data_IF_539954594606
#
_entry.id   IF_539954594606
#
_cell.length_a   1.000
_cell.length_b   1.000
_cell.length_c   1.000
_cell.angle_alpha   90.00
_cell.angle_beta   90.00
_cell.angle_gamma   90.00
#
_symmetry.space_group_name_H-M   'P 1'
#
loop_
_entity.id
_entity.type
_entity.pdbx_description
1 polymer ?
#
# COMPACT_ATOMS: atom_id res chain seq x y z
N UNK A 1 -21.25 35.76 -20.81
CA UNK A 1 -21.00 34.45 -20.21
C UNK A 1 -20.72 35.66 -18.38
N UNK A 2 -21.97 35.14 -17.87
CA UNK A 2 -21.65 35.73 -16.22
C UNK A 2 -21.40 34.39 -15.28
N UNK A 3 -19.95 34.60 -14.73
CA UNK A 3 -19.84 34.10 -13.63
C UNK A 3 -20.79 34.62 -12.58
N UNK A 4 -21.56 34.32 -11.65
CA UNK A 4 -21.93 35.08 -10.97
C UNK A 4 -21.22 34.59 -9.60
N UNK A 5 -21.13 35.44 -8.25
CA UNK A 5 -20.35 35.21 -7.09
C UNK A 5 -21.05 34.45 -6.44
N UNK A 6 -22.52 33.78 -7.03
CA UNK A 6 -22.83 32.64 -6.31
C UNK A 6 -22.60 31.05 -6.25
N UNK A 7 -21.49 31.14 -7.89
CA UNK A 7 -20.85 29.76 -7.67
C UNK A 7 -19.57 29.48 -7.16
N UNK A 8 -19.45 30.88 -6.65
CA UNK A 8 -17.86 30.65 -6.36
C UNK A 8 -17.77 30.34 -4.16
N UNK A 9 -19.55 31.19 -4.11
CA UNK A 9 -19.90 30.32 -2.81
C UNK A 9 -20.22 28.82 -2.21
N UNK A 10 -20.76 28.30 -3.67
CA UNK A 10 -20.88 27.35 -3.49
C UNK A 10 -20.07 26.19 -3.52
N UNK A 11 -19.14 26.33 -4.34
CA UNK A 11 -17.90 25.65 -4.53
C UNK A 11 -16.86 25.67 -2.81
N UNK A 12 -17.17 26.76 -2.54
CA UNK A 12 -16.48 27.12 -1.27
C UNK A 12 -16.96 26.00 -0.04
N UNK A 13 -18.77 26.12 -0.12
CA UNK A 13 -19.61 24.83 1.21
C UNK A 13 -19.09 23.40 1.13
N UNK A 14 -18.74 23.14 0.04
CA UNK A 14 -18.19 21.67 0.65
C UNK A 14 -19.45 21.03 0.27
N UNK A 15 -19.91 19.53 -0.21
CA UNK A 15 -21.20 18.71 0.00
C UNK A 15 -22.08 19.04 1.62
N UNK A 16 -23.11 19.17 1.83
CA UNK A 16 -23.49 18.60 2.91
C UNK A 16 -23.49 17.79 3.37
N UNK A 17 -23.04 16.47 2.88
CA UNK A 17 -22.99 15.34 3.33
C UNK A 17 -21.77 14.51 3.58
N UNK A 18 -20.34 16.03 3.32
CA UNK A 18 -19.10 15.53 3.50
C UNK A 18 -18.51 14.50 4.66
N UNK A 19 -18.55 15.85 5.86
CA UNK A 19 -18.83 14.64 7.29
C UNK A 19 -18.84 13.34 7.06
N UNK A 20 -20.33 12.84 6.57
CA UNK A 20 -20.87 11.59 6.97
C UNK A 20 -19.78 10.78 5.92
N UNK A 21 -19.66 11.31 5.08
CA UNK A 21 -19.20 10.37 3.60
C UNK A 21 -17.97 10.03 4.10
N UNK A 22 -17.12 11.12 4.63
CA UNK A 22 -15.76 10.67 5.42
C UNK A 22 -15.41 9.53 6.62
N UNK A 23 -16.45 9.87 7.45
CA UNK A 23 -16.63 8.89 8.23
C UNK A 23 -16.67 7.42 7.88
N UNK A 24 -18.05 7.66 6.95
CA UNK A 24 -17.85 5.92 6.18
C UNK A 24 -16.88 5.77 5.34
N UNK A 25 -16.00 6.58 5.06
CA UNK A 25 -14.92 6.04 3.55
C UNK A 25 -13.80 5.95 4.50
N UNK A 26 -13.79 6.47 5.61
CA UNK A 26 -12.56 5.58 6.43
C UNK A 26 -13.03 4.56 7.17
N UNK A 27 -14.03 4.37 7.86
CA UNK A 27 -14.54 2.87 8.08
C UNK A 27 -13.96 1.40 6.82
N UNK A 28 -14.94 2.38 5.80
CA UNK A 28 -14.42 0.75 4.63
C UNK A 28 -13.53 1.11 4.52
N UNK A 29 -12.19 1.95 4.28
CA UNK A 29 -11.08 1.78 3.94
C UNK A 29 -10.36 1.71 4.81
N UNK A 30 -10.44 1.95 6.19
CA UNK A 30 -10.21 0.82 7.08
C UNK A 30 -10.39 -0.83 7.24
N UNK A 31 -11.32 -0.82 7.00
CA UNK A 31 -11.90 -2.08 7.46
C UNK A 31 -11.41 -3.23 5.66
N UNK A 32 -11.15 -2.41 4.74
CA UNK A 32 -10.93 -3.19 3.10
C UNK A 32 -8.91 -3.50 3.23
N UNK A 33 -8.25 -2.64 3.86
CA UNK A 33 -6.96 -2.75 4.09
C UNK A 33 -6.42 -3.45 5.39
N UNK A 34 -7.39 -3.83 6.51
CA UNK A 34 -7.29 -4.87 7.28
C UNK A 34 -7.36 -6.03 6.74
N UNK A 35 -8.76 -6.26 6.16
CA UNK A 35 -8.93 -7.76 5.50
C UNK A 35 -7.54 -8.14 4.41
N UNK A 36 -7.37 -7.08 3.59
CA UNK A 36 -6.24 -7.16 2.69
C UNK A 36 -5.01 -7.77 3.04
N UNK A 37 -4.40 -6.88 4.45
CA UNK A 37 -3.12 -7.40 5.02
C UNK A 37 -3.79 -8.64 5.85
N UNK A 38 -4.49 -8.80 6.87
CA UNK A 38 -4.86 -10.07 7.65
C UNK A 38 -4.40 -11.20 7.00
N UNK A 39 -4.00 -11.41 5.62
CA UNK A 39 -3.43 -12.63 5.22
C UNK A 39 -2.13 -12.71 5.05
N UNK A 40 -1.58 -11.82 5.25
CA UNK A 40 -0.13 -12.04 5.07
C UNK A 40 0.55 -13.29 6.25
N UNK A 41 0.31 -12.56 7.85
CA UNK A 41 0.85 -14.08 8.69
C UNK A 41 0.74 -15.22 8.65
N UNK A 42 -0.54 -14.98 7.95
CA UNK A 42 -0.69 -17.00 7.66
C UNK A 42 -0.81 -17.46 6.30
N UNK A 43 -0.49 -16.47 5.38
CA UNK A 43 -0.08 -17.04 4.27
C UNK A 43 0.69 -18.61 3.80
N UNK A 44 1.35 -18.20 4.43
CA UNK A 44 2.58 -19.58 3.90
C UNK A 44 1.87 -20.94 4.21
N UNK A 45 0.90 -20.49 5.73
CA UNK A 45 0.46 -21.63 6.42
C UNK A 45 -0.79 -22.10 5.62
N UNK A 46 -1.36 -21.37 4.80
CA UNK A 46 -2.99 -21.27 3.98
C UNK A 46 -2.34 -22.28 3.33
N UNK A 47 -1.74 -21.73 2.02
CA UNK A 47 -0.84 -22.50 1.15
C UNK A 47 -0.22 -23.96 1.52
N UNK A 48 0.07 -24.36 2.66
CA UNK A 48 0.31 -25.37 3.03
C UNK A 48 -0.97 -26.19 2.86
N UNK A 49 -2.05 -25.68 3.85
CA UNK A 49 -3.50 -26.48 4.28
C UNK A 49 -3.80 -26.47 2.91
N UNK A 50 -3.71 -25.96 1.41
CA UNK A 50 -4.13 -25.99 0.21
C UNK A 50 -3.76 -27.06 -0.58
N UNK A 51 -2.36 -27.92 0.39
CA UNK A 51 -2.06 -28.94 -0.31
C UNK A 51 -0.33 -28.91 -1.23
N UNK A 52 -0.27 -27.81 -0.69
CA UNK A 52 1.47 -27.68 -1.41
C UNK A 52 2.43 -27.81 0.24
N UNK A 53 3.07 -29.22 -0.32
CA UNK A 53 3.95 -29.56 0.74
C UNK A 53 5.45 -29.06 1.19
N UNK A 54 5.83 -28.86 -0.48
CA UNK A 54 7.49 -28.44 -0.79
C UNK A 54 7.56 -26.98 -0.10
N UNK A 55 8.65 -27.14 1.19
CA UNK A 55 9.06 -25.65 1.34
C UNK A 55 8.92 -24.72 0.48
N UNK A 56 9.78 -25.17 -0.85
CA UNK A 56 10.25 -23.73 -1.68
C UNK A 56 9.54 -23.51 -2.34
N UNK A 57 8.35 -24.39 -2.80
CA UNK A 57 6.78 -24.53 -3.39
C UNK A 57 6.03 -23.47 -2.12
N UNK A 58 5.71 -23.61 -1.02
CA UNK A 58 5.26 -22.92 0.14
C UNK A 58 5.63 -21.59 -0.25
N UNK A 59 6.51 -21.46 -0.26
CA UNK A 59 7.84 -19.79 -0.41
C UNK A 59 7.19 -19.47 -1.53
N UNK A 60 7.44 -19.83 -2.75
CA UNK A 60 7.01 -19.35 -3.95
C UNK A 60 5.46 -18.58 -4.52
N UNK A 61 4.85 -19.82 -4.20
CA UNK A 61 3.19 -19.62 -4.18
C UNK A 61 2.77 -18.64 -3.03
N UNK A 62 3.13 -18.59 -1.93
CA UNK A 62 2.79 -17.90 -1.10
C UNK A 62 3.37 -15.60 -1.86
N UNK A 63 4.67 -15.79 -2.41
CA UNK A 63 4.78 -14.71 -3.15
C UNK A 63 4.02 -14.38 -4.57
N UNK A 64 3.50 -16.01 -5.48
CA UNK A 64 2.73 -15.34 -6.00
C UNK A 64 1.38 -15.25 -5.52
N UNK A 65 0.47 -15.78 -4.80
CA UNK A 65 -0.12 -14.86 -4.30
C UNK A 65 -0.22 -13.83 -4.06
N UNK A 66 0.12 -12.94 -3.44
CA UNK A 66 0.31 -11.72 -2.61
C UNK A 66 0.93 -11.07 -4.16
N UNK A 67 1.58 -10.88 -4.80
CA UNK A 67 1.52 -10.28 -5.92
C UNK A 67 0.52 -10.69 -7.25
N UNK A 68 -0.36 -11.76 -7.12
CA UNK A 68 -1.31 -11.25 -8.08
C UNK A 68 -2.35 -10.71 -8.17
N UNK A 69 -2.42 -9.79 -6.07
CA UNK A 69 -3.33 -8.74 -5.69
C UNK A 69 -3.55 -7.80 -6.77
N UNK A 70 -1.57 -7.21 -6.41
CA UNK A 70 -0.95 -5.72 -7.15
C UNK A 70 -0.93 -5.99 -9.25
N UNK A 71 -0.97 -7.22 -9.56
CA UNK A 71 -0.81 -7.39 -10.46
C UNK A 71 -2.24 -7.15 -11.28
N UNK A 72 -3.01 -7.58 -10.72
CA UNK A 72 -4.76 -7.35 -11.39
C UNK A 72 -5.24 -5.70 -11.22
N UNK A 73 -4.59 -5.73 -9.77
CA UNK A 73 -4.86 -3.93 -9.69
C UNK A 73 -4.12 -3.24 -10.34
N UNK A 74 -2.52 -3.19 -11.08
CA UNK A 74 -2.38 -2.30 -11.69
C UNK A 74 -2.84 -1.89 -13.16
N UNK A 75 -3.13 -3.20 -13.80
CA UNK A 75 -4.03 -3.17 -15.24
C UNK A 75 -5.44 -2.14 -14.68
N UNK A 76 -6.09 -2.45 -13.53
CA UNK A 76 -7.28 -1.87 -13.68
C UNK A 76 -7.57 -0.68 -12.95
N UNK A 77 -6.47 -0.22 -12.33
CA UNK A 77 -6.31 1.01 -11.50
C UNK A 77 -6.84 2.24 -12.71
N UNK A 78 -6.43 2.22 -13.56
CA UNK A 78 -6.78 3.69 -14.56
C UNK A 78 -8.37 3.43 -15.02
N UNK A 79 -8.58 1.99 -14.93
CA UNK A 79 -10.30 1.84 -15.67
C UNK A 79 -10.82 2.33 -14.70
N UNK A 80 -10.77 2.07 -13.23
CA UNK A 80 -11.64 1.95 -12.12
C UNK A 80 -11.69 3.75 -11.88
N UNK A 81 -10.28 4.21 -12.14
CA UNK A 81 -10.30 5.65 -12.25
C UNK A 81 -11.36 6.61 -13.29
N UNK A 82 -11.32 6.35 -14.43
CA UNK A 82 -12.31 7.05 -15.52
C UNK A 82 -13.63 6.43 -15.20
N UNK A 83 -13.78 4.84 -14.81
CA UNK A 83 -15.58 5.09 -14.63
C UNK A 83 -15.94 5.43 -13.47
N UNK A 84 -14.99 5.97 -12.48
CA UNK A 84 -15.39 6.55 -11.67
C UNK A 84 -15.97 8.08 -11.52
N UNK A 85 -15.16 8.57 -12.31
CA UNK A 85 -15.64 9.55 -13.18
C UNK A 85 -16.80 9.73 -14.32
N UNK A 86 -16.95 8.92 -14.18
CA UNK A 86 -18.31 8.80 -15.48
C UNK A 86 -19.39 8.23 -14.49
N UNK A 87 -19.29 7.23 -13.93
CA UNK A 87 -20.65 6.85 -13.60
C UNK A 87 -20.79 7.27 -11.76
N UNK A 88 -20.00 7.62 -11.13
CA UNK A 88 -19.71 8.43 -9.75
C UNK A 88 -19.19 7.80 -8.80
N UNK A 89 -18.43 8.14 -7.55
CA UNK A 89 -17.65 7.70 -7.00
C UNK A 89 -18.48 6.57 -6.08
N UNK A 90 -18.95 6.74 -5.88
CA UNK A 90 -20.23 6.04 -4.90
C UNK A 90 -20.65 4.76 -5.62
N UNK A 91 -20.55 4.31 -6.71
CA UNK A 91 -20.72 3.32 -7.32
C UNK A 91 -19.66 2.49 -7.49
N UNK A 92 -18.36 3.07 -7.50
CA UNK A 92 -17.17 2.38 -7.24
C UNK A 92 -17.30 2.17 -6.05
N UNK A 93 -17.22 2.72 -4.62
CA UNK A 93 -16.85 2.62 -3.66
C UNK A 93 -17.72 1.13 -3.31
N UNK A 94 -19.18 0.91 -3.65
CA UNK A 94 -20.40 -0.04 -3.42
C UNK A 94 -19.67 -1.16 -4.24
N UNK A 95 -19.05 -1.21 -5.90
CA UNK A 95 -18.25 -2.05 -6.54
C UNK A 95 -17.54 -2.79 -5.61
N UNK A 96 -16.69 -2.09 -5.33
CA UNK A 96 -15.14 -2.51 -4.63
C UNK A 96 -15.65 -3.08 -3.60
N UNK A 97 -16.43 -2.42 -2.29
CA UNK A 97 -16.64 -2.98 -1.45
C UNK A 97 -17.19 -4.78 -1.36
N UNK A 98 -18.13 -4.51 -2.36
CA UNK A 98 -19.30 -5.89 -2.74
C UNK A 98 -17.92 -6.71 -3.66
N UNK A 99 -17.18 -6.72 -4.59
CA UNK A 99 -16.08 -7.33 -4.43
C UNK A 99 -15.32 -7.88 -4.21
N UNK A 100 -14.72 -7.37 -3.34
CA UNK A 100 -13.69 -7.59 -2.14
C UNK A 100 -14.45 -8.65 -1.22
N UNK A 101 -15.89 -8.39 -0.63
CA UNK A 101 -16.46 -8.83 0.07
C UNK A 101 -16.94 -10.64 -0.19
N UNK A 102 -16.94 -10.54 -1.27
CA UNK A 102 -17.35 -12.40 -2.00
C UNK A 102 -16.12 -12.65 -2.29
N UNK A 103 -14.77 -12.06 -2.79
CA UNK A 103 -13.69 -12.61 -2.71
C UNK A 103 -13.03 -13.08 -1.50
N UNK A 104 -13.06 -12.07 -0.07
CA UNK A 104 -12.66 -12.68 0.70
C UNK A 104 -13.32 -13.49 1.05
N UNK A 105 -14.33 -13.57 1.33
CA UNK A 105 -15.76 -14.77 1.65
C UNK A 105 -15.04 -16.02 0.81
N UNK A 106 -14.98 -16.09 0.08
CA UNK A 106 -14.38 -17.20 -1.11
C UNK A 106 -13.32 -17.56 -0.75
N UNK A 107 -12.43 -17.14 -0.83
CA UNK A 107 -10.99 -17.26 0.03
C UNK A 107 -11.24 -18.14 0.96
N UNK A 108 -11.71 -17.79 1.70
CA UNK A 108 -11.93 -19.03 2.87
C UNK A 108 -12.67 -20.57 2.52
N UNK A 109 -13.00 -20.89 1.53
CA UNK A 109 -13.61 -21.71 1.07
C UNK A 109 -12.67 -22.24 0.02
N UNK A 110 -11.69 -21.93 -0.16
CA UNK A 110 -11.06 -22.26 -1.02
C UNK A 110 -10.30 -23.83 -0.69
N UNK A 111 -10.23 -24.60 -2.11
CA UNK A 111 -9.93 -25.96 -1.93
C UNK A 111 -9.03 -26.36 -1.99
N UNK A 112 -8.22 -25.35 -3.52
CA UNK A 112 -6.73 -25.69 -4.14
C UNK A 112 -6.10 -24.21 -4.39
N UNK A 113 -4.81 -23.91 -3.99
CA UNK A 113 -4.02 -23.20 -4.31
C UNK A 113 -4.53 -22.15 -5.30
N UNK A 114 -4.90 -22.73 -6.88
CA UNK A 114 -5.23 -21.94 -8.35
C UNK A 114 -6.44 -21.43 -7.75
N UNK A 115 -7.43 -21.66 -7.01
CA UNK A 115 -8.65 -20.70 -6.54
C UNK A 115 -8.38 -19.61 -5.53
N UNK A 116 -6.94 -19.91 -5.00
CA UNK A 116 -6.83 -18.52 -4.33
C UNK A 116 -5.95 -17.84 -4.63
N UNK A 117 -4.90 -18.18 -5.86
CA UNK A 117 -4.25 -17.00 -6.75
C UNK A 117 -5.19 -16.67 -7.30
N UNK A 118 -6.31 -17.26 -8.35
CA UNK A 118 -7.53 -16.77 -9.14
C UNK A 118 -8.72 -15.85 -7.98
N UNK A 119 -8.87 -15.94 -6.96
CA UNK A 119 -9.59 -15.57 -5.87
C UNK A 119 -8.67 -14.04 -5.29
N UNK A 120 -7.25 -13.94 -5.25
CA UNK A 120 -6.59 -13.04 -5.22
C UNK A 120 -6.30 -11.85 -6.30
N UNK A 121 -6.30 -12.07 -7.68
CA UNK A 121 -6.85 -11.67 -9.12
C UNK A 121 -7.75 -10.62 -8.81
N UNK A 122 -9.23 -11.84 -8.63
CA UNK A 122 -10.28 -11.13 -8.33
C UNK A 122 -10.27 -9.91 -7.53
N UNK A 123 -9.21 -10.19 -6.44
CA UNK A 123 -9.58 -9.10 -5.12
C UNK A 123 -8.57 -7.78 -6.10
N UNK A 124 -8.13 -7.97 -6.56
CA UNK A 124 -7.44 -6.94 -7.33
C UNK A 124 -8.28 -6.06 -8.26
N UNK A 125 -8.58 -7.06 -9.26
CA UNK A 125 -9.61 -6.35 -10.21
C UNK A 125 -11.20 -5.53 -9.57
N UNK A 126 -11.47 -6.45 -8.30
CA UNK A 126 -12.49 -5.74 -7.62
C UNK A 126 -11.95 -5.10 -6.54
N UNK A 127 -10.97 -4.57 -6.47
CA UNK A 127 -10.04 -3.42 -5.64
C UNK A 127 -10.47 -2.06 -5.44
N UNK A 128 -9.79 -1.13 -5.25
CA UNK A 128 -9.92 0.29 -5.15
C UNK A 128 -10.19 1.21 -4.20
N UNK A 129 -11.05 0.47 -3.45
CA UNK A 129 -12.17 1.68 -2.29
C UNK A 129 -11.45 2.35 -1.87
N UNK A 130 -9.94 2.14 -1.07
CA UNK A 130 -9.03 3.38 -0.59
C UNK A 130 -9.14 4.49 -1.47
N UNK A 131 -8.13 4.05 -2.50
CA UNK A 131 -8.14 5.20 -3.88
C UNK A 131 -9.58 5.97 -4.56
N UNK A 132 -10.70 5.43 -4.48
CA UNK A 132 -11.94 6.33 -4.65
C UNK A 132 -12.53 7.18 -3.46
N UNK A 133 -12.13 6.27 -2.22
CA UNK A 133 -12.28 6.77 -1.14
C UNK A 133 -11.74 8.47 -0.85
N UNK A 134 -10.53 8.55 -1.16
CA UNK A 134 -9.58 9.50 -1.11
C UNK A 134 -10.21 10.70 -2.40
N UNK A 135 -10.89 10.37 -3.38
CA UNK A 135 -10.98 11.39 -4.74
C UNK A 135 -12.39 11.41 -4.32
N UNK A 136 -13.41 10.52 -3.60
CA UNK A 136 -14.51 10.85 -3.08
C UNK A 136 -14.47 11.75 -1.78
N UNK A 137 -13.58 11.94 -0.95
CA UNK A 137 -13.49 12.84 -0.25
C UNK A 137 -12.78 14.77 -0.23
N UNK A 138 -11.91 13.90 -1.45
CA UNK A 138 -10.94 15.34 -1.36
C UNK A 138 -11.91 16.25 -2.04
N UNK A 139 -13.19 15.73 -2.96
CA UNK A 139 -13.83 16.61 -4.00
C UNK A 139 -15.47 17.13 -3.41
N UNK A 140 -15.56 16.36 -2.00
CA UNK A 140 -16.87 16.83 -1.24
C UNK A 140 -16.42 17.44 -0.21
N UNK A 141 -15.25 17.76 0.59
CA UNK A 141 -14.87 18.32 1.55
C UNK A 141 -14.37 19.94 1.34
N UNK A 142 -15.32 20.92 2.16
CA UNK A 142 -14.97 22.09 1.98
C UNK A 142 -13.03 22.02 1.93
N UNK A 143 -12.74 23.62 0.79
CA UNK A 143 -10.95 23.66 0.53
C UNK A 143 -10.17 24.05 2.02
N UNK A 144 -11.02 24.55 2.76
CA UNK A 144 -10.48 24.97 3.99
C UNK A 144 -10.08 23.92 4.90
N UNK A 145 -11.22 22.86 4.63
CA UNK A 145 -10.89 21.76 5.55
C UNK A 145 -10.47 19.91 4.93
N UNK A 146 -10.02 20.18 3.78
CA UNK A 146 -9.65 18.84 2.59
C UNK A 146 -8.33 18.49 3.08
N UNK A 147 -7.67 19.41 3.20
CA UNK A 147 -6.17 18.58 3.83
C UNK A 147 -6.19 17.44 5.47
N UNK A 148 -7.39 18.07 6.40
CA UNK A 148 -7.46 17.45 7.36
C UNK A 148 -8.06 16.50 6.74
N UNK A 149 -9.41 16.17 6.12
CA UNK A 149 -10.29 15.23 6.01
C UNK A 149 -9.26 14.22 5.26
N UNK A 150 -8.49 14.44 3.96
CA UNK A 150 -7.50 13.36 3.71
C UNK A 150 -6.45 13.08 4.67
N UNK A 151 -5.90 13.85 5.63
CA UNK A 151 -5.32 12.94 6.57
C UNK A 151 -5.59 12.39 7.59
N UNK A 152 -7.49 12.52 7.82
CA UNK A 152 -7.48 11.86 8.80
C UNK A 152 -7.97 10.08 7.90
N UNK A 153 -8.45 10.03 6.68
CA UNK A 153 -8.53 9.11 5.90
C UNK A 153 -7.42 8.46 5.68
N UNK A 154 -6.51 9.09 5.38
CA UNK A 154 -4.63 8.64 5.42
C UNK A 154 -4.77 7.83 6.92
N UNK A 155 -4.77 8.27 7.54
CA UNK A 155 -4.78 7.79 9.59
C UNK A 155 -5.58 6.44 9.39
N UNK A 156 -6.32 6.58 8.65
CA UNK A 156 -7.44 5.39 9.08
C UNK A 156 -6.51 4.14 8.21
N UNK A 157 -6.31 4.52 6.64
CA UNK A 157 -5.86 3.67 5.81
C UNK A 157 -4.39 3.06 6.74
N UNK A 158 -3.63 3.90 7.22
CA UNK A 158 -2.25 3.46 8.37
C UNK A 158 -2.55 2.86 8.93
N UNK A 159 -3.39 2.60 9.81
CA UNK A 159 -4.11 2.55 10.95
C UNK A 159 -4.53 0.81 10.51
N UNK A 160 -5.46 0.95 9.53
CA UNK A 160 -5.73 -0.29 8.86
C UNK A 160 -4.44 -1.29 8.61
N UNK A 161 -3.57 -1.01 7.92
CA UNK A 161 -1.83 -1.76 7.36
C UNK A 161 -1.00 -1.84 8.84
N UNK A 162 -1.63 -1.41 10.13
CA UNK A 162 -1.14 -1.71 11.37
C UNK A 162 -1.81 -2.88 11.90
N UNK A 163 -3.28 -2.69 11.77
CA UNK A 163 -3.84 -3.79 12.64
C UNK A 163 -4.47 -4.41 11.46
N UNK A 164 -4.14 -5.33 11.02
CA UNK A 164 -4.50 -6.28 9.66
C UNK A 164 -3.73 -7.20 10.05
N UNK A 165 -1.92 -6.94 9.88
CA UNK A 165 -1.37 -8.30 10.46
C UNK A 165 -1.36 -8.54 12.14
N UNK A 166 -1.60 -8.14 12.82
CA UNK A 166 -2.27 -8.20 14.26
C UNK A 166 -3.41 -8.62 14.62
N UNK A 167 -4.31 -8.73 13.05
CA UNK A 167 -5.55 -9.68 13.93
C UNK A 167 -5.21 -10.83 13.03
N UNK A 168 -4.70 -10.57 11.84
CA UNK A 168 -4.27 -12.24 11.07
C UNK A 168 -3.41 -12.99 12.05
N UNK A 169 -2.45 -12.74 12.89
CA UNK A 169 -2.15 -13.54 13.48
C UNK A 169 -2.44 -13.93 14.57
N UNK A 170 -3.79 -13.30 15.19
CA UNK A 170 -3.91 -13.19 16.42
C UNK A 170 -5.59 -14.77 15.98
N UNK A 171 -5.96 -13.89 14.93
CA UNK A 171 -7.49 -15.26 14.80
C UNK A 171 -7.48 -16.52 14.21
N UNK A 172 -6.71 -16.95 13.36
CA UNK A 172 -6.06 -17.93 12.92
C UNK A 172 -6.45 -19.44 13.87
N UNK A 173 -5.12 -19.17 15.15
CA UNK A 173 -5.48 -20.34 16.57
C UNK A 173 -6.80 -20.25 17.01
N UNK A 174 -7.79 -19.35 16.93
CA UNK A 174 -9.35 -19.52 17.88
C UNK A 174 -10.40 -19.60 16.79
N UNK A 175 -10.25 -19.21 15.54
CA UNK A 175 -11.09 -19.76 14.42
C UNK A 175 -11.01 -20.28 13.27
N UNK A 176 -9.55 -20.58 13.04
CA UNK A 176 -8.93 -21.12 11.84
C UNK A 176 -8.77 -20.22 10.66
N UNK A 177 -7.74 -20.64 10.07
CA UNK A 177 -7.63 -19.46 8.71
C UNK A 177 -9.01 -19.56 7.82
N UNK A 178 -9.77 -20.48 7.63
CA UNK A 178 -10.67 -20.35 7.08
C UNK A 178 -12.19 -19.64 7.45
N UNK A 179 -12.21 -19.62 8.86
CA UNK A 179 -13.03 -19.02 9.66
C UNK A 179 -12.29 -17.22 9.34
N UNK A 180 -11.10 -17.16 9.52
CA UNK A 180 -10.78 -16.05 9.43
C UNK A 180 -11.51 -14.74 8.45
N UNK A 181 -11.17 -15.50 6.86
CA UNK A 181 -11.56 -15.22 5.97
C UNK A 181 -12.88 -15.14 6.29
N UNK A 182 -13.81 -15.82 6.56
CA UNK A 182 -15.33 -15.43 6.59
C UNK A 182 -15.54 -13.92 6.96
N UNK A 183 -15.02 -14.17 8.24
CA UNK A 183 -15.11 -12.83 9.26
C UNK A 183 -14.50 -11.74 9.08
N UNK A 184 -13.55 -11.48 8.29
CA UNK A 184 -13.10 -10.62 7.45
C UNK A 184 -14.08 -10.23 6.36
N UNK A 185 -14.29 -11.04 5.33
CA UNK A 185 -15.72 -10.99 4.66
C UNK A 185 -16.80 -10.22 4.96
N UNK A 186 -17.40 -10.86 6.17
CA UNK A 186 -18.69 -10.00 6.93
C UNK A 186 -18.51 -8.86 6.96
N UNK A 187 -17.20 -8.55 7.64
CA UNK A 187 -16.96 -6.80 8.10
C UNK A 187 -16.75 -6.23 6.99
N UNK A 188 -16.37 -6.43 5.84
CA UNK A 188 -16.40 -5.79 4.84
C UNK A 188 -17.73 -5.60 4.01
N UNK A 189 -18.65 -6.95 4.78
CA UNK A 189 -19.95 -6.63 3.86
C UNK A 189 -20.80 -5.86 4.57
N UNK A 190 -20.54 -5.27 6.01
CA UNK A 190 -21.11 -4.34 7.11
C UNK A 190 -20.20 -3.02 6.66
N UNK A 191 -19.48 -2.76 5.69
CA UNK A 191 -18.66 -1.37 5.09
C UNK A 191 -18.98 -1.03 3.86
N UNK A 192 -19.50 -2.17 3.18
CA UNK A 192 -20.42 -2.28 2.03
C UNK A 192 -21.77 -1.81 1.97
N UNK A 193 -22.41 -2.79 3.38
CA UNK A 193 -24.01 -1.94 3.64
C UNK A 193 -24.46 -0.39 3.70
N UNK A 194 -22.90 -0.34 4.58
CA UNK A 194 -22.93 1.36 5.36
C UNK A 194 -22.61 2.72 3.96
N UNK A 195 -21.64 2.02 3.04
CA UNK A 195 -21.16 1.97 1.98
C UNK A 195 -22.50 2.59 0.80
N UNK A 196 -23.30 1.58 0.57
CA UNK A 196 -24.50 1.32 -0.20
C UNK A 196 -25.28 2.48 0.50
N UNK A 197 -26.09 2.61 1.61
CA UNK A 197 -26.89 2.97 2.47
C UNK A 197 -26.78 4.67 2.70
N UNK A 198 -25.74 4.96 3.40
CA UNK A 198 -25.04 5.59 3.57
C UNK A 198 -24.12 6.94 3.51
N UNK A 199 -23.65 6.61 2.42
CA UNK A 199 -22.92 7.25 1.00
C UNK A 199 -23.85 8.17 0.40
N UNK A 200 -23.76 9.54 0.31
CA UNK A 200 -24.91 9.94 -0.51
C UNK A 200 -23.44 11.13 -1.37
N UNK A 201 -23.71 10.64 -2.44
CA UNK A 201 -22.79 11.40 -4.36
C UNK A 201 -23.68 12.48 -4.40
N UNK A 202 -24.00 13.95 -4.40
CA UNK A 202 -24.29 15.17 -5.00
C UNK A 202 -23.93 14.97 -6.45
N UNK A 203 -24.41 15.14 -7.27
CA UNK A 203 -24.28 14.86 -8.95
C UNK A 203 -23.25 16.35 -9.30
N UNK A 204 -22.15 16.54 -9.05
CA UNK A 204 -21.27 17.90 -9.15
C UNK A 204 -21.26 17.80 -10.66
N UNK A 205 -21.89 19.18 -11.16
CA UNK A 205 -21.81 19.05 -13.02
C UNK A 205 -20.41 19.73 -13.31
N UNK A 206 -19.58 19.66 -12.33
CA UNK A 206 -18.16 20.33 -12.84
C UNK A 206 -17.07 19.43 -13.12
N UNK A 207 -17.39 18.22 -13.89
CA UNK A 207 -17.45 16.74 -13.93
C UNK A 207 -16.35 17.04 -15.29
N UNK A 208 -16.52 17.96 -16.30
CA UNK A 208 -15.93 17.86 -17.79
C UNK A 208 -14.98 18.49 -18.41
N UNK A 209 -13.84 19.59 -17.13
CA UNK A 209 -13.42 20.30 -17.51
C UNK A 209 -11.86 19.33 -17.27
N UNK A 210 -11.89 19.29 -16.05
CA UNK A 210 -10.84 18.53 -15.66
C UNK A 210 -10.15 17.51 -16.57
N UNK A 211 -10.40 17.21 -17.95
CA UNK A 211 -9.43 16.34 -18.58
C UNK A 211 -8.73 17.24 -19.66
N UNK A 212 -8.54 18.59 -19.45
CA UNK A 212 -7.51 19.06 -20.37
C UNK A 212 -6.44 19.59 -19.88
N UNK A 213 -5.37 18.71 -18.85
CA UNK A 213 -4.22 19.34 -18.89
C UNK A 213 -3.64 18.18 -19.00
N UNK A 214 -2.72 17.97 -20.27
CA UNK A 214 -2.14 16.77 -20.48
C UNK A 214 -0.89 17.63 -20.70
N UNK A 215 -0.02 18.50 -19.79
CA UNK A 215 1.40 18.07 -19.77
C UNK A 215 1.66 17.09 -19.98
N UNK A 216 2.13 16.44 -21.18
CA UNK A 216 2.88 14.89 -21.18
C UNK A 216 4.17 14.66 -20.52
N UNK A 217 4.72 13.75 -20.62
CA UNK A 217 5.81 13.60 -20.53
C UNK A 217 6.91 14.71 -21.68
N UNK A 218 6.39 14.61 -22.41
CA UNK A 218 7.48 15.67 -23.27
C UNK A 218 7.32 17.27 -23.01
N UNK A 219 6.77 17.68 -21.88
CA UNK A 219 6.50 19.26 -21.19
C UNK A 219 7.29 18.76 -19.73
N UNK A 220 8.31 18.16 -19.74
CA UNK A 220 9.17 17.95 -18.59
C UNK A 220 10.77 18.63 -19.10
N UNK A 221 10.84 19.37 -18.45
CA UNK A 221 12.49 20.25 -18.64
C UNK A 221 13.88 19.23 -18.62
N UNK A 222 13.56 18.62 -17.52
CA UNK A 222 14.34 17.52 -17.19
C UNK A 222 13.35 16.24 -16.49
N UNK A 223 13.94 15.30 -17.27
CA UNK A 223 13.45 13.82 -16.74
C UNK A 223 14.15 13.23 -15.90
N UNK A 224 15.12 13.60 -15.73
CA UNK A 224 16.83 12.88 -14.85
C UNK A 224 15.92 12.32 -13.21
N UNK A 225 15.08 13.64 -12.70
CA UNK A 225 14.82 13.37 -11.44
C UNK A 225 13.29 12.89 -10.94
N UNK A 226 12.64 12.95 -11.99
CA UNK A 226 11.14 12.45 -12.47
C UNK A 226 11.68 10.84 -12.16
N UNK A 227 12.64 10.41 -13.40
CA UNK A 227 13.31 9.45 -13.62
C UNK A 227 13.32 8.13 -12.59
N UNK A 228 14.29 8.79 -11.64
CA UNK A 228 15.03 8.51 -10.73
C UNK A 228 14.12 8.05 -8.95
N UNK A 229 12.88 9.27 -9.36
CA UNK A 229 11.81 9.26 -8.36
C UNK A 229 11.28 7.68 -8.50
N UNK A 230 10.66 7.56 -10.07
CA UNK A 230 9.91 6.24 -10.40
C UNK A 230 10.74 4.89 -10.27
N UNK A 231 12.40 5.37 -10.72
CA UNK A 231 12.60 3.80 -10.08
C UNK A 231 13.05 3.99 -8.98
N UNK A 232 12.83 4.71 -7.68
CA UNK A 232 13.71 4.75 -6.02
C UNK A 232 12.13 4.53 -5.54
N UNK A 233 10.63 4.70 -6.09
CA UNK A 233 9.14 3.86 -5.39
C UNK A 233 9.17 2.54 -5.97
N UNK A 234 9.89 2.28 -7.13
CA UNK A 234 9.65 1.07 -7.62
C UNK A 234 10.82 0.02 -6.57
N UNK A 235 11.82 0.62 -6.54
CA UNK A 235 12.82 -0.27 -5.80
C UNK A 235 11.95 -0.27 -4.71
N UNK A 236 11.89 0.79 -3.49
CA UNK A 236 11.20 0.73 -2.23
C UNK A 236 10.53 -0.23 -2.42
N UNK A 237 9.43 -0.45 -2.76
CA UNK A 237 8.43 -1.39 -3.15
C UNK A 237 8.86 -2.52 -3.65
N UNK A 238 9.84 -2.82 -3.98
CA UNK A 238 9.91 -4.32 -4.63
C UNK A 238 10.91 -4.86 -3.13
N UNK A 239 11.33 -3.95 -2.49
CA UNK A 239 12.38 -4.68 -1.34
C UNK A 239 11.92 -4.65 -0.30
N UNK A 240 10.81 -3.72 0.13
CA UNK A 240 9.85 -4.22 0.97
C UNK A 240 9.17 -5.35 1.30
N UNK A 241 8.67 -5.54 -0.11
CA UNK A 241 7.15 -6.64 -0.77
C UNK A 241 8.22 -8.34 -0.98
N UNK A 242 9.72 -8.10 -1.01
CA UNK A 242 9.99 -9.20 -0.79
C UNK A 242 10.48 -9.77 -0.11
N UNK A 243 10.06 -9.32 0.96
CA UNK A 243 10.38 -9.67 2.78
C UNK A 243 9.47 -9.96 3.06
N UNK A 244 8.11 -9.58 2.49
CA UNK A 244 6.44 -9.76 3.77
C UNK A 244 6.20 -11.59 3.39
N UNK A 245 6.44 -11.67 2.37
CA UNK A 245 5.24 -13.35 2.46
C UNK A 245 6.10 -14.04 3.17
N UNK A 246 7.39 -13.87 3.06
CA UNK A 246 8.48 -14.62 3.92
C UNK A 246 8.75 -14.61 5.32
N UNK A 247 8.09 -13.53 5.86
CA UNK A 247 8.97 -13.27 7.29
C UNK A 247 7.62 -14.94 8.25
N UNK A 248 6.90 -14.91 8.16
CA UNK A 248 6.28 -16.01 8.46
C UNK A 248 7.19 -17.47 8.53
N UNK A 249 7.35 -17.65 6.81
CA UNK A 249 8.11 -18.60 7.49
C UNK A 249 9.48 -18.64 7.88
N UNK A 250 9.72 -17.27 7.83
CA UNK A 250 11.46 -17.21 8.72
C UNK A 250 11.14 -17.32 9.86
N UNK A 251 9.97 -16.77 10.57
CA UNK A 251 9.36 -16.93 11.90
C UNK A 251 9.08 -18.25 12.55
N UNK A 252 8.93 -18.93 11.46
CA UNK A 252 8.48 -20.59 11.93
C UNK A 252 10.28 -21.02 12.02
N UNK A 253 11.00 -21.16 11.83
CA UNK A 253 12.62 -21.59 11.89
C UNK A 253 13.03 -21.08 13.34
N UNK A 254 12.35 -19.77 13.98
CA UNK A 254 12.84 -19.16 15.13
C UNK A 254 12.03 -19.41 16.59
N UNK A 255 10.56 -19.72 16.78
CA UNK A 255 10.02 -20.17 17.58
C UNK A 255 9.27 -21.91 17.50
N UNK A 256 9.89 -21.79 18.31
CA UNK A 256 9.79 -23.82 19.10
C UNK A 256 8.26 -23.60 18.73
N UNK A 257 7.13 -23.16 19.50
CA UNK A 257 6.01 -23.21 19.38
C UNK A 257 5.26 -22.81 18.02
N UNK A 258 4.61 -23.73 16.94
CA UNK A 258 4.08 -23.57 15.93
C UNK A 258 2.72 -22.81 16.29
N UNK A 259 1.79 -22.50 17.17
CA UNK A 259 0.87 -21.88 17.89
C UNK A 259 1.02 -20.60 17.71
N UNK A 260 2.40 -20.49 18.32
CA UNK A 260 2.62 -18.54 18.58
C UNK A 260 3.18 -17.84 17.12
N UNK A 261 3.02 -18.88 16.03
CA UNK A 261 3.83 -18.52 14.81
C UNK A 261 2.74 -17.11 14.14
N UNK A 262 1.82 -17.59 13.62
CA UNK A 262 1.03 -16.56 13.21
C UNK A 262 1.00 -15.71 13.87
N UNK A 263 1.32 -15.39 15.16
CA UNK A 263 0.74 -14.32 15.96
C UNK A 263 2.01 -13.13 16.29
N UNK A 264 3.22 -14.12 15.90
CA UNK A 264 4.45 -13.67 16.20
C UNK A 264 5.01 -12.62 14.95
N UNK A 265 4.44 -13.63 13.03
CA UNK A 265 4.68 -12.94 12.09
C UNK A 265 3.83 -11.77 12.38
N UNK A 266 2.40 -11.62 12.60
CA UNK A 266 1.65 -10.39 12.72
C UNK A 266 2.21 -9.11 13.00
N UNK A 267 2.89 -9.71 14.54
CA UNK A 267 3.39 -8.61 15.12
C UNK A 267 4.74 -8.12 14.75
N UNK A 268 5.49 -8.81 13.86
CA UNK A 268 6.71 -8.25 12.94
C UNK A 268 6.14 -7.50 12.27
N UNK A 269 5.28 -7.81 11.17
CA UNK A 269 4.92 -7.13 10.39
C UNK A 269 4.21 -5.98 10.98
N UNK A 270 3.31 -5.37 11.60
CA UNK A 270 2.93 -4.53 12.64
C UNK A 270 3.59 -4.11 13.39
N UNK A 271 4.98 -3.89 13.61
CA UNK A 271 6.19 -3.53 14.05
C UNK A 271 7.03 -2.56 13.46
N UNK A 272 6.79 -3.12 11.69
CA UNK A 272 7.11 -2.14 10.73
C UNK A 272 6.15 -1.02 10.37
N UNK A 273 5.15 -1.34 10.03
CA UNK A 273 4.32 -0.38 9.56
C UNK A 273 3.79 0.46 10.99
N UNK A 274 4.07 0.51 12.10
CA UNK A 274 4.21 1.35 13.51
C UNK A 274 5.28 2.18 13.38
N UNK A 275 6.32 1.47 13.09
CA UNK A 275 7.85 2.30 12.82
C UNK A 275 7.73 3.39 11.82
N UNK A 276 7.20 2.85 10.40
CA UNK A 276 6.59 3.82 9.39
C UNK A 276 5.78 4.89 9.97
N UNK A 277 4.89 4.63 10.15
CA UNK A 277 3.62 5.64 10.44
C UNK A 277 4.32 6.60 11.61
N UNK A 278 5.15 6.31 12.58
CA UNK A 278 5.59 7.30 13.98
C UNK A 278 7.38 8.33 13.38
N UNK A 279 7.77 7.74 12.25
CA UNK A 279 8.84 8.14 11.50
C UNK A 279 8.10 9.35 10.17
N UNK A 280 6.72 9.00 9.68
CA UNK A 280 6.47 9.53 8.36
C UNK A 280 6.67 11.10 8.46
N UNK A 281 5.58 11.68 9.50
CA UNK A 281 6.02 13.32 9.63
C UNK A 281 7.47 13.88 10.47
N UNK A 282 8.42 13.17 10.80
CA UNK A 282 9.70 13.38 11.25
C UNK A 282 10.44 13.36 10.50
N UNK A 283 10.66 12.25 9.31
CA UNK A 283 11.35 12.22 8.13
C UNK A 283 10.60 12.79 6.89
N UNK A 284 9.40 13.59 6.90
CA UNK A 284 9.33 14.67 6.02
C UNK A 284 9.88 15.92 6.29
N UNK A 285 9.58 16.39 7.53
CA UNK A 285 10.50 17.95 8.12
C UNK A 285 11.63 17.46 8.52
N UNK A 286 12.39 16.35 8.37
CA UNK A 286 14.11 16.86 7.72
C UNK A 286 13.99 16.67 6.61
N UNK A 287 13.22 16.00 5.98
CA UNK A 287 13.23 16.38 4.20
C UNK A 287 13.28 17.99 3.35
N UNK A 288 11.86 18.51 4.52
CA UNK A 288 11.75 20.18 3.81
C UNK A 288 13.31 20.80 4.61
N UNK A 289 14.25 20.25 5.58
CA UNK A 289 15.04 21.13 5.76
C UNK A 289 16.38 20.92 5.52
N UNK A 290 16.78 19.44 5.22
CA UNK A 290 17.98 19.43 4.86
C UNK A 290 18.52 18.73 3.44
N UNK A 291 16.73 19.34 2.35
CA UNK A 291 16.40 18.61 0.83
C UNK A 291 16.08 16.99 1.14
N UNK A 292 15.41 16.61 0.48
CA UNK A 292 14.58 15.37 -0.11
C UNK A 292 15.88 14.18 -0.50
N UNK A 293 16.62 14.60 -1.27
CA UNK A 293 17.70 13.57 -1.95
C UNK A 293 18.49 12.92 -0.94
N UNK A 294 19.26 13.59 -0.03
CA UNK A 294 19.67 13.27 1.17
C UNK A 294 19.07 12.78 2.23
N UNK A 295 18.00 12.76 2.07
CA UNK A 295 17.35 12.05 3.22
C UNK A 295 16.65 10.71 2.21
N UNK A 296 16.43 10.72 1.14
CA UNK A 296 15.90 9.81 0.52
C UNK A 296 17.69 8.72 0.41
N UNK A 297 18.73 9.10 0.00
CA UNK A 297 19.56 8.34 0.25
C UNK A 297 20.17 7.44 1.65
N UNK A 298 19.78 8.74 2.44
CA UNK A 298 20.41 8.07 3.36
C UNK A 298 19.29 7.20 3.98
N UNK A 299 18.19 7.70 4.42
CA UNK A 299 17.26 6.27 4.75
C UNK A 299 17.19 4.78 4.19
N UNK A 300 17.00 5.13 2.34
CA UNK A 300 17.59 3.73 2.23
C UNK A 300 18.70 2.84 2.75
N UNK A 301 19.79 3.73 2.88
CA UNK A 301 21.47 2.86 3.19
C UNK A 301 21.18 2.80 4.51
N UNK A 302 20.35 3.12 5.62
CA UNK A 302 20.10 3.09 6.90
C UNK A 302 18.88 1.27 6.64
N UNK A 303 17.74 1.97 5.93
CA UNK A 303 17.01 0.40 5.51
C UNK A 303 18.25 -0.38 5.19
N UNK A 304 18.51 -0.17 4.41
CA UNK A 304 19.68 -1.78 4.12
C UNK A 304 20.35 -2.04 5.18
N UNK A 305 21.13 -1.53 5.91
CA UNK A 305 22.42 -2.06 6.99
C UNK A 305 21.55 -2.41 8.17
N UNK A 306 20.32 -2.27 8.34
CA UNK A 306 19.48 -3.08 9.18
C UNK A 306 18.77 -4.35 8.82
N UNK A 307 18.73 -4.27 7.22
CA UNK A 307 18.72 -6.00 6.62
C UNK A 307 19.69 -6.65 6.78
N UNK A 308 21.04 -6.89 7.40
CA UNK A 308 22.68 -7.19 7.25
C UNK A 308 22.02 -8.65 9.15
N UNK A 309 21.63 -7.40 10.11
CA UNK A 309 21.67 -8.13 11.31
C UNK A 309 19.78 -9.24 11.30
N UNK A 310 19.18 -8.77 10.45
CA UNK A 310 17.99 -9.73 10.20
C UNK A 310 18.05 -10.46 9.57
N UNK A 311 19.57 -11.18 8.80
CA UNK A 311 19.83 -12.15 8.46
C UNK A 311 19.84 -12.94 9.22
N UNK A 312 20.44 -12.99 10.14
CA UNK A 312 21.35 -13.26 11.23
C UNK A 312 20.41 -13.42 12.68
N UNK A 313 19.53 -13.00 12.57
CA UNK A 313 18.67 -13.29 13.91
C UNK A 313 18.14 -14.96 14.58
N UNK A 314 18.31 -14.58 15.83
CA UNK A 314 18.50 -16.16 16.60
C UNK A 314 16.98 -15.93 17.46
N UNK A 315 15.95 -14.71 17.62
CA UNK A 315 14.91 -14.68 18.37
C UNK A 315 14.55 -13.89 17.45
N UNK A 316 13.00 -14.39 17.87
CA UNK A 316 11.40 -13.26 17.09
C UNK A 316 11.57 -11.89 17.57
N UNK A 317 12.09 -11.85 18.88
CA UNK A 317 11.75 -10.26 19.47
C UNK A 317 13.32 -9.02 18.72
N UNK A 318 14.11 -9.63 18.20
CA UNK A 318 15.37 -9.05 17.12
C UNK A 318 14.92 -8.69 15.99
N UNK A 319 14.13 -9.48 15.86
CA UNK A 319 13.27 -9.54 14.03
C UNK A 319 12.06 -7.97 14.47
N UNK A 320 11.11 -8.71 15.40
CA UNK A 320 10.46 -7.17 15.78
C UNK A 320 11.34 -6.14 15.85
N UNK A 321 12.18 -5.49 16.72
CA UNK A 321 13.10 -4.41 16.84
C UNK A 321 13.47 -4.05 15.46
N UNK A 322 14.35 -4.69 14.78
CA UNK A 322 15.07 -4.73 13.54
C UNK A 322 13.56 -4.16 12.51
N UNK A 323 12.81 -5.09 12.46
CA UNK A 323 11.35 -4.25 11.63
C UNK A 323 11.08 -2.86 11.93
N UNK A 324 10.59 -2.66 13.45
CA UNK A 324 10.76 -1.79 14.08
C UNK A 324 11.31 -0.59 13.35
N UNK A 325 12.61 -0.70 13.37
CA UNK A 325 13.54 0.40 13.13
C UNK A 325 14.14 0.43 11.72
N UNK A 326 13.42 -0.25 10.62
CA UNK A 326 13.46 -0.23 9.24
C UNK A 326 12.60 0.44 8.95
N UNK A 327 11.22 0.23 9.85
CA UNK A 327 9.73 1.41 9.14
C UNK A 327 10.14 2.48 9.98
N UNK A 328 10.32 2.78 11.04
CA UNK A 328 11.30 4.13 11.15
C UNK A 328 12.05 4.62 9.59
N UNK A 329 13.20 4.07 9.39
CA UNK A 329 14.17 4.38 8.51
C UNK A 329 13.33 4.83 7.15
N UNK A 330 12.03 4.24 6.87
CA UNK A 330 11.56 4.34 4.97
C UNK A 330 10.28 5.15 5.60
N UNK A 331 9.47 4.99 6.67
CA UNK A 331 8.12 5.40 6.76
C UNK A 331 7.94 7.30 5.69
N UNK A 332 8.97 8.01 5.81
CA UNK A 332 8.83 9.33 5.31
C UNK A 332 9.07 9.17 3.78
N UNK A 333 9.21 8.10 2.75
CA UNK A 333 9.90 8.16 1.66
C UNK A 333 9.10 8.45 0.63
N UNK A 334 7.97 7.92 0.98
CA UNK A 334 6.78 7.78 -0.22
C UNK A 334 6.47 8.84 -0.70
N UNK A 335 6.05 10.16 0.69
CA UNK A 335 6.07 11.62 0.82
C UNK A 335 7.06 12.44 -0.06
N UNK A 336 7.91 11.86 0.35
CA UNK A 336 9.44 12.40 -0.24
C UNK A 336 9.62 12.29 -1.78
N UNK A 337 9.59 11.02 -2.31
CA UNK A 337 9.66 10.68 -3.88
C UNK A 337 8.09 11.29 -4.22
N UNK A 338 7.17 11.98 -4.03
CA UNK A 338 6.23 12.64 -4.57
C UNK A 338 6.18 14.05 -4.39
N UNK A 339 7.10 14.37 -3.34
CA UNK A 339 7.09 16.11 -3.58
C UNK A 339 8.37 16.57 -4.54
N UNK A 340 9.48 15.68 -4.53
CA UNK A 340 10.83 15.88 -5.50
C UNK A 340 9.98 15.82 -6.90
N UNK A 341 8.82 14.29 -7.30
CA UNK A 341 8.26 14.74 -8.71
C UNK A 341 7.52 15.94 -8.66
N UNK A 342 6.58 16.33 -7.78
CA UNK A 342 5.96 17.39 -7.95
C UNK A 342 6.72 18.82 -8.12
N UNK A 343 8.14 19.20 -7.69
CA UNK A 343 8.80 20.03 -7.65
C UNK A 343 9.79 20.18 -9.23
N UNK A 344 9.67 18.75 -9.74
CA UNK A 344 10.58 18.46 -11.13
C UNK A 344 9.52 18.83 -12.15
N UNK A 345 8.36 18.67 -12.19
CA UNK A 345 7.17 18.74 -13.08
C UNK A 345 6.35 20.05 -13.00
N UNK A 346 6.10 20.81 -14.67
CA UNK A 346 4.71 21.41 -14.73
C UNK A 346 4.01 21.26 -13.56
N UNK A 347 2.48 22.07 -13.58
CA UNK A 347 1.70 22.03 -12.91
C UNK A 347 0.28 20.80 -13.64
N UNK A 348 0.67 21.17 -14.99
CA UNK A 348 -0.07 20.68 -15.90
C UNK A 348 0.45 19.08 -15.88
N UNK A 349 1.52 18.59 -15.85
CA UNK A 349 1.90 17.46 -15.82
C UNK A 349 1.96 16.43 -14.66
N UNK A 350 2.01 17.42 -13.21
CA UNK A 350 2.29 16.91 -12.17
C UNK A 350 1.02 15.15 -11.93
N UNK A 351 -0.33 15.95 -11.97
CA UNK A 351 -1.35 14.60 -11.82
C UNK A 351 -1.00 13.18 -12.75
N UNK A 352 -0.55 13.36 -14.05
CA UNK A 352 -0.12 12.35 -14.98
C UNK A 352 1.70 11.79 -14.24
N UNK A 353 1.86 12.23 -13.90
CA UNK A 353 3.34 12.00 -13.42
C UNK A 353 3.54 10.93 -12.02
N UNK A 354 2.65 11.69 -11.20
CA UNK A 354 2.50 11.06 -9.57
C UNK A 354 1.46 9.97 -9.74
N UNK A 355 0.61 9.88 -11.10
CA UNK A 355 0.23 8.14 -11.48
C UNK A 355 0.81 7.18 -11.85
N UNK A 356 2.23 7.72 -12.94
CA UNK A 356 3.08 6.76 -13.44
C UNK A 356 4.31 6.65 -12.28
N UNK A 357 3.88 6.95 -11.32
CA UNK A 357 4.81 6.73 -9.62
C UNK A 357 4.07 5.72 -9.26
N UNK A 358 3.23 5.93 -8.86
CA UNK A 358 1.79 5.13 -7.96
C UNK A 358 1.71 3.35 -8.83
N UNK A 359 2.26 3.79 -10.02
CA UNK A 359 2.43 2.45 -11.26
C UNK A 359 3.20 1.93 -11.35
N UNK A 360 4.50 2.81 -11.62
CA UNK A 360 5.88 1.76 -11.12
C UNK A 360 5.85 1.24 -9.52
N UNK A 361 5.48 1.88 -8.34
CA UNK A 361 5.81 1.38 -7.37
C UNK A 361 4.48 -0.01 -7.37
N UNK A 362 3.44 -0.16 -8.06
CA UNK A 362 3.10 -1.66 -8.25
C UNK A 362 3.89 -2.53 -9.47
N UNK A 363 4.52 -2.41 -9.81
CA UNK A 363 5.27 -3.06 -10.40
C UNK A 363 6.32 -3.80 -9.39
N UNK A 364 6.71 -2.72 -8.57
CA UNK A 364 7.51 -3.50 -7.50
C UNK A 364 7.01 -4.47 -6.29
N UNK A 365 5.32 -3.61 -6.25
CA UNK A 365 4.94 -4.50 -5.70
C UNK A 365 4.47 -5.89 -5.85
N UNK A 366 4.49 -6.08 -6.97
CA UNK A 366 4.56 -7.27 -7.74
C UNK A 366 5.76 -8.34 -7.86
N UNK A 367 6.45 -7.82 -8.48
CA UNK A 367 7.94 -8.12 -8.72
C UNK A 367 8.51 -8.54 -7.54
N UNK A 368 8.49 -7.48 -6.09
CA UNK A 368 9.07 -8.16 -4.95
C UNK A 368 8.64 -10.09 -4.12
N UNK A 369 7.74 -9.68 -3.94
CA UNK A 369 7.05 -11.09 -3.63
C UNK A 369 7.53 -12.55 -4.12
N UNK A 370 7.35 -12.41 -5.48
CA UNK A 370 7.58 -13.05 -6.70
C UNK A 370 9.37 -13.47 -6.60
N UNK A 371 9.89 -12.15 -6.53
CA UNK A 371 11.51 -12.74 -6.62
C UNK A 371 11.86 -13.17 -4.93
N UNK A 372 11.53 -12.66 -4.20
CA UNK A 372 11.69 -12.99 -2.59
C UNK A 372 11.21 -14.07 -2.29
N UNK A 373 10.22 -14.71 -2.70
CA UNK A 373 9.73 -15.97 -2.95
C UNK A 373 10.47 -17.56 -3.63
N UNK A 374 11.05 -16.60 -4.76
CA UNK A 374 11.92 -17.52 -5.01
C UNK A 374 13.17 -17.63 -4.60
N UNK A 375 14.03 -16.51 -4.23
CA UNK A 375 14.94 -16.64 -3.92
C UNK A 375 14.85 -17.39 -2.51
N UNK A 376 14.34 -17.14 -1.88
CA UNK A 376 13.57 -17.56 -0.38
C UNK A 376 13.61 -19.05 -0.25
N UNK A 377 12.42 -19.42 -1.30
CA UNK A 377 12.98 -20.75 -1.82
C UNK A 377 13.98 -21.98 -2.15
N UNK A 378 14.49 -20.89 -3.17
CA UNK A 378 15.85 -21.95 -3.66
C UNK A 378 17.01 -21.79 -2.74
N UNK A 379 17.62 -20.88 -2.33
CA UNK A 379 18.31 -20.48 -2.14
C UNK A 379 18.55 -20.08 -0.51
N UNK A 380 17.25 -20.12 -0.01
CA UNK A 380 17.43 -19.23 1.75
C UNK A 380 16.84 -18.01 1.95
N UNK A 381 16.06 -17.83 3.12
CA UNK A 381 15.76 -16.70 3.56
C UNK A 381 17.11 -15.14 3.93
N UNK A 382 17.94 -16.06 4.40
CA UNK A 382 19.00 -15.35 4.53
C UNK A 382 19.47 -14.22 3.09
N UNK A 383 19.37 -14.68 1.66
CA UNK A 383 19.83 -14.07 0.99
C UNK A 383 18.95 -13.62 0.35
N UNK A 384 17.55 -13.23 0.82
CA UNK A 384 16.53 -12.37 0.06
C UNK A 384 16.98 -11.40 1.29
N UNK A 385 17.38 -11.53 2.80
CA UNK A 385 17.39 -10.09 3.29
C UNK A 385 19.00 -9.43 2.89
N UNK A 386 19.86 -10.25 2.61
CA UNK A 386 21.11 -10.12 1.85
C UNK A 386 20.62 -8.94 0.70
N UNK A 387 19.90 -10.10 -0.34
CA UNK A 387 20.21 -9.68 -2.01
C UNK A 387 19.33 -8.21 -2.03
N UNK A 388 18.20 -7.92 -0.69
CA UNK A 388 17.66 -6.84 -1.02
C UNK A 388 18.21 -5.49 0.23
N UNK A 389 19.15 -6.38 1.09
CA UNK A 389 20.25 -5.03 1.36
C UNK A 389 21.24 -4.64 0.06
N UNK A 390 21.59 -5.54 -0.63
CA UNK A 390 22.10 -5.10 -1.57
C UNK A 390 21.39 -3.96 -2.88
N UNK A 391 20.72 -4.29 -2.86
CA UNK A 391 19.42 -3.55 -3.73
C UNK A 391 18.65 -2.24 -3.20
N UNK A 392 18.80 -2.03 -1.66
CA UNK A 392 18.75 -0.77 -1.07
C UNK A 392 20.03 -0.23 -0.62
N UNK A 393 21.20 -0.25 -1.06
CA UNK A 393 22.49 -0.04 -0.86
C UNK A 393 22.54 0.63 -2.52
N UNK A 394 22.32 0.12 -3.32
CA UNK A 394 22.70 0.42 -4.99
C UNK A 394 21.66 1.81 -5.45
N UNK A 395 20.78 1.21 -4.31
CA UNK A 395 19.54 2.56 -4.54
C UNK A 395 19.56 3.86 -3.65
N UNK A 396 20.35 3.02 -3.13
CA UNK A 396 20.87 4.68 -1.65
C UNK A 396 22.22 5.27 -2.83
N UNK A 397 22.98 4.51 -3.11
CA UNK A 397 23.75 5.08 -4.10
C UNK A 397 23.42 5.81 -5.79
N UNK A 398 22.69 5.30 -6.39
CA UNK A 398 21.69 5.70 -7.07
C UNK A 398 21.25 7.02 -6.61
N UNK A 399 20.56 7.29 -5.68
CA UNK A 399 19.25 8.40 -5.22
C UNK A 399 20.63 9.55 -5.12
N UNK A 400 22.39 9.25 -4.38
CA UNK A 400 22.91 10.11 -3.75
C UNK A 400 23.72 10.68 -5.53
N UNK A 401 24.06 9.98 -6.03
CA UNK A 401 24.86 10.15 -7.32
C UNK A 401 24.63 10.80 -8.32
N UNK A 402 22.68 10.73 -8.54
CA UNK A 402 22.01 11.58 -9.68
C UNK A 402 21.09 12.81 -8.91
N UNK A 403 21.34 12.67 -7.92
CA UNK A 403 20.94 14.24 -6.33
C UNK A 403 21.78 15.58 -7.71
N UNK A 404 20.67 16.34 -7.83
CA UNK A 404 21.01 17.97 -8.77
C UNK A 404 22.49 18.47 -7.23
N UNK A 405 23.46 18.88 -8.05
CA UNK A 405 24.51 19.69 -7.33
C UNK A 405 24.00 20.73 -6.87
N UNK A 406 22.71 21.37 -6.81
CA UNK A 406 22.19 22.70 -6.82
C UNK A 406 20.84 22.75 -5.70
N UNK A 407 20.68 21.64 -5.50
CA UNK A 407 19.43 21.36 -4.65
C UNK A 407 19.60 21.60 -2.74
N UNK A 408 20.78 21.48 -2.47
CA UNK A 408 21.43 21.81 -1.39
C UNK A 408 21.22 23.59 -0.91
N UNK A 409 20.66 24.42 -1.20
CA UNK A 409 19.77 25.63 -0.91
C UNK A 409 18.94 25.52 -0.35
N UNK A 410 18.27 25.83 0.65
CA UNK A 410 16.90 25.86 1.11
C UNK A 410 15.85 26.91 0.33
#
# INVERSE_FOLDING_TARGET
MTDTPMDAADAAAGSAYWKRNLTISLIGSFTTIVAMTLLLPFLPLYVEELGVSDHAAIVQWSGIAYGATFFAAAFVAPLWGRLGDIYGRKLMLVRASLGMTIAISLMGMAGSIWQLVALRLFVGLAGGYSSGSMVLVATQTPKDRSAWALGMLSSGIMAGNLVGPLIGGALPPIIGIRGTFLAAGGIIFLAFLATTFLIKEEKSPARKKAAKASGGWASIPDKGPVIAMLLTGLLLMLANMSIEPIITVYVADLVEDQARVTMIAGIVMSAAALGSILSASRLGKLADRIGHWPVIAGALAVAALLLIPQAFVTESWQLIALRFLMGIALGGLLPCISAVIRHSVPDSAAGGILGLSVSSQYVGQVAGPVLGGFVGGHIGMRAVFLGTCVLLMSGAAFAWLVRPRNSDKP
#
